data_IF_447757841965
#
_entry.id   IF_447757841965
#
_cell.length_a   1.000
_cell.length_b   1.000
_cell.length_c   1.000
_cell.angle_alpha   90.00
_cell.angle_beta   90.00
_cell.angle_gamma   90.00
#
_symmetry.space_group_name_H-M   'P 1'
#
loop_
_entity.id
_entity.type
_entity.pdbx_description
1 polymer ?
#
# COMPACT_ATOMS: atom_id res chain seq x y z
N UNK A 1 71.65 22.62 -24.38
CA UNK A 1 70.60 21.23 -23.49
C UNK A 1 70.58 21.56 -21.82
N UNK A 2 69.96 22.83 -21.93
CA UNK A 2 69.58 23.51 -20.43
C UNK A 2 67.98 23.52 -20.47
N UNK A 3 67.43 23.43 -21.12
CA UNK A 3 65.77 23.77 -21.59
C UNK A 3 65.03 22.44 -21.40
N UNK A 4 65.88 21.27 -21.14
CA UNK A 4 64.39 20.00 -21.25
C UNK A 4 64.27 19.53 -19.31
N UNK A 5 64.68 20.34 -18.86
CA UNK A 5 64.41 19.89 -17.30
C UNK A 5 63.71 20.97 -17.15
N UNK A 6 63.15 22.15 -17.82
CA UNK A 6 62.16 22.68 -17.28
C UNK A 6 60.78 22.22 -17.03
N UNK A 7 60.67 21.54 -18.79
CA UNK A 7 59.84 21.04 -18.80
C UNK A 7 59.01 20.13 -18.05
N UNK A 8 59.94 19.04 -17.19
CA UNK A 8 59.29 17.97 -16.62
C UNK A 8 58.80 18.65 -15.27
N UNK A 9 59.29 19.85 -14.41
CA UNK A 9 58.99 20.27 -13.67
C UNK A 9 57.18 20.47 -13.76
N UNK A 10 57.11 21.37 -14.80
CA UNK A 10 55.79 21.52 -15.18
C UNK A 10 54.66 20.78 -15.45
N UNK A 11 55.36 19.64 -16.12
CA UNK A 11 54.34 18.08 -16.29
C UNK A 11 53.83 17.50 -15.38
N UNK A 12 54.56 17.71 -14.05
CA UNK A 12 54.36 17.00 -12.79
C UNK A 12 53.44 17.66 -12.13
N UNK A 13 53.54 18.94 -12.24
CA UNK A 13 52.63 19.76 -11.44
C UNK A 13 51.28 19.63 -12.25
N UNK A 14 50.71 19.85 -13.30
CA UNK A 14 49.88 19.32 -13.69
C UNK A 14 49.29 18.26 -13.82
N UNK A 15 50.29 17.32 -13.77
CA UNK A 15 49.20 15.77 -13.14
C UNK A 15 49.33 15.62 -11.86
N UNK A 16 49.71 16.14 -10.67
CA UNK A 16 49.36 16.35 -9.28
C UNK A 16 47.76 17.49 -9.47
N UNK A 17 47.64 18.34 -10.10
CA UNK A 17 46.05 19.25 -10.36
C UNK A 17 45.10 17.80 -11.40
N UNK A 18 45.72 17.25 -12.18
CA UNK A 18 43.98 16.41 -12.50
C UNK A 18 44.11 15.55 -11.58
N UNK A 19 45.23 14.77 -10.72
CA UNK A 19 44.40 13.70 -9.82
C UNK A 19 43.76 14.50 -8.58
N UNK A 20 44.17 15.40 -8.01
CA UNK A 20 42.97 16.42 -7.24
C UNK A 20 42.03 16.65 -7.52
N UNK A 21 41.63 17.10 -8.77
CA UNK A 21 40.66 16.95 -9.89
C UNK A 21 39.08 16.41 -9.50
N UNK A 22 40.18 14.82 -10.20
CA UNK A 22 39.62 13.88 -10.25
C UNK A 22 39.24 13.11 -8.95
N UNK A 23 40.16 13.26 -8.30
CA UNK A 23 39.65 12.90 -7.01
C UNK A 23 38.36 13.67 -5.92
N UNK A 24 37.95 14.84 -6.48
CA UNK A 24 37.11 15.90 -6.14
C UNK A 24 36.20 15.74 -6.57
N UNK A 25 36.04 15.37 -7.73
CA UNK A 25 34.98 14.94 -8.95
C UNK A 25 34.54 13.19 -8.06
N UNK A 26 34.84 12.30 -8.15
CA UNK A 26 34.51 11.44 -7.56
C UNK A 26 33.89 11.40 -6.12
N UNK A 27 34.82 11.78 -5.26
CA UNK A 27 33.92 12.68 -3.87
C UNK A 27 32.82 12.83 -4.19
N UNK A 28 32.24 14.25 -5.41
CA UNK A 28 31.03 14.75 -5.00
C UNK A 28 30.15 13.54 -5.76
N UNK A 29 30.46 12.61 -6.85
CA UNK A 29 29.70 11.43 -7.21
C UNK A 29 29.30 10.78 -5.87
N UNK A 30 29.86 9.89 -5.46
CA UNK A 30 29.87 9.50 -4.15
C UNK A 30 28.82 10.36 -3.09
N UNK A 31 28.95 11.34 -2.69
CA UNK A 31 28.28 12.13 -2.29
C UNK A 31 27.06 12.58 -2.56
N UNK A 32 26.74 12.63 -3.82
CA UNK A 32 25.72 13.06 -4.84
C UNK A 32 24.70 11.61 -4.56
N UNK A 33 25.56 10.53 -4.98
CA UNK A 33 24.73 8.89 -5.26
C UNK A 33 24.03 8.65 -3.74
N UNK A 34 24.74 8.89 -2.61
CA UNK A 34 24.34 8.96 -1.19
C UNK A 34 22.97 9.62 -0.48
N UNK A 35 22.85 10.93 -1.35
CA UNK A 35 22.00 12.17 -0.94
C UNK A 35 20.57 11.68 -1.87
N UNK A 36 20.43 11.28 -2.57
CA UNK A 36 19.65 10.37 -3.94
C UNK A 36 19.16 9.44 -3.26
N UNK A 37 19.75 8.50 -2.50
CA UNK A 37 19.32 7.22 -1.73
C UNK A 37 18.86 7.31 -0.22
N UNK A 38 19.08 8.67 -0.18
CA UNK A 38 18.26 8.95 1.13
C UNK A 38 16.75 9.69 0.95
N UNK A 39 17.29 10.16 -0.24
CA UNK A 39 15.70 11.21 -0.69
C UNK A 39 14.79 9.90 -1.15
N UNK A 40 15.11 8.81 -1.60
CA UNK A 40 14.44 7.92 -2.12
C UNK A 40 13.85 7.25 -1.06
N UNK A 41 14.63 6.68 -0.01
CA UNK A 41 14.07 6.22 0.91
C UNK A 41 12.52 6.76 1.84
N UNK A 42 13.17 8.07 1.77
CA UNK A 42 12.33 8.91 2.57
C UNK A 42 10.81 9.00 1.65
N UNK A 43 10.49 9.08 0.37
CA UNK A 43 9.79 9.16 -0.48
C UNK A 43 8.81 7.87 -0.14
N UNK A 44 9.49 6.70 -0.44
CA UNK A 44 9.27 5.31 -0.71
C UNK A 44 8.58 5.44 1.31
N UNK A 45 9.26 5.72 2.21
CA UNK A 45 8.49 5.33 3.80
C UNK A 45 6.94 6.40 3.82
N UNK A 46 6.96 7.62 3.14
CA UNK A 46 5.85 8.25 3.15
C UNK A 46 4.70 8.09 1.94
N UNK A 47 4.97 7.43 1.16
CA UNK A 47 4.21 6.47 0.31
C UNK A 47 3.53 5.49 0.68
N UNK A 48 4.01 4.79 1.49
CA UNK A 48 3.76 3.53 2.37
C UNK A 48 2.32 4.09 3.46
N UNK A 49 3.24 4.61 3.84
CA UNK A 49 1.92 5.43 4.91
C UNK A 49 1.01 6.27 4.25
N UNK A 50 0.74 7.10 3.61
CA UNK A 50 0.06 7.39 2.73
C UNK A 50 -1.16 6.42 2.42
N UNK A 51 -0.63 5.46 2.07
CA UNK A 51 -1.33 4.20 1.36
C UNK A 51 -1.76 3.60 1.99
N UNK A 52 -1.78 3.45 3.60
CA UNK A 52 -1.87 2.86 4.88
C UNK A 52 -3.17 3.32 5.15
N UNK A 53 -2.91 4.94 5.43
CA UNK A 53 -3.97 5.72 5.53
C UNK A 53 -5.39 5.53 4.75
N UNK A 54 -5.09 6.01 2.99
CA UNK A 54 -5.97 5.27 2.81
C UNK A 54 -6.28 4.29 2.75
N UNK A 55 -6.17 3.12 2.85
CA UNK A 55 -6.50 1.92 3.05
C UNK A 55 -7.58 1.99 4.39
N UNK A 56 -7.22 2.32 5.37
CA UNK A 56 -7.89 2.73 6.97
C UNK A 56 -9.37 2.78 6.26
N UNK A 57 -9.08 4.57 5.75
CA UNK A 57 -10.17 4.97 5.68
C UNK A 57 -11.36 4.80 4.88
N UNK A 58 -10.41 3.87 3.97
CA UNK A 58 -11.45 3.13 2.38
C UNK A 58 -12.34 2.09 3.60
N UNK A 59 -11.40 1.53 4.50
CA UNK A 59 -12.22 0.08 5.26
C UNK A 59 -13.39 0.59 6.38
N UNK A 60 -13.36 1.63 6.61
CA UNK A 60 -13.84 1.99 7.49
C UNK A 60 -15.01 2.58 6.89
N UNK A 61 -15.31 3.37 5.66
CA UNK A 61 -16.19 3.84 4.83
C UNK A 61 -17.10 2.58 4.35
N UNK A 62 -16.03 1.44 4.05
CA UNK A 62 -16.33 0.05 3.49
C UNK A 62 -17.80 -0.72 4.93
N UNK A 63 -17.26 -0.42 5.94
CA UNK A 63 -17.44 -1.20 7.38
C UNK A 63 -18.84 -0.74 7.60
N UNK A 64 -18.49 0.91 7.68
CA UNK A 64 -19.92 1.74 8.07
C UNK A 64 -20.78 1.64 6.71
N UNK A 65 -20.29 1.39 5.34
CA UNK A 65 -21.66 1.26 4.62
C UNK A 65 -22.53 0.92 4.85
N UNK A 66 -24.16 1.61 4.89
CA UNK A 66 -25.30 1.13 5.23
C UNK A 66 -25.67 0.05 5.00
N UNK A 67 -25.68 -0.74 3.45
CA UNK A 67 -25.63 -1.62 2.39
C UNK A 67 -25.36 -2.91 2.93
N UNK A 68 -24.30 -2.52 3.99
CA UNK A 68 -23.50 -3.84 4.53
C UNK A 68 -23.86 -4.06 5.91
N UNK A 69 -23.98 -3.29 6.75
CA UNK A 69 -24.16 -3.02 8.08
C UNK A 69 -25.05 -3.82 8.03
N UNK A 70 -25.04 -4.84 9.56
CA UNK A 70 -25.89 -5.52 10.22
C UNK A 70 -27.01 -4.29 10.77
N UNK A 71 -28.16 -4.79 11.09
CA UNK A 71 -29.29 -3.92 12.05
C UNK A 71 -29.17 -3.65 13.79
N UNK A 72 -28.33 -4.25 14.08
CA UNK A 72 -28.28 -3.88 15.45
C UNK A 72 -27.13 -4.46 16.25
N UNK A 73 -26.08 -4.37 15.38
CA UNK A 73 -24.34 -4.71 15.80
C UNK A 73 -23.49 -3.77 14.80
N UNK A 74 -22.76 -3.61 15.19
CA UNK A 74 -21.14 -2.99 14.89
C UNK A 74 -20.46 -4.50 13.83
N UNK A 75 -21.06 -4.94 13.03
CA UNK A 75 -20.63 -6.35 11.66
C UNK A 75 -21.23 -5.37 10.57
N UNK A 76 -20.42 -6.62 9.69
CA UNK A 76 -21.44 -7.17 8.00
C UNK A 76 -22.09 -7.76 8.21
N UNK A 77 -23.02 -7.78 6.69
CA UNK A 77 -24.17 -8.49 6.91
C UNK A 77 -23.67 -9.56 5.76
N UNK A 78 -23.48 -11.04 5.76
CA UNK A 78 -22.99 -11.84 4.91
C UNK A 78 -24.12 -12.14 3.57
N UNK A 79 -25.23 -11.66 3.65
CA UNK A 79 -26.02 -11.65 2.60
C UNK A 79 -26.20 -10.82 1.81
N UNK A 80 -25.95 -9.37 2.58
CA UNK A 80 -26.26 -8.29 2.00
C UNK A 80 -24.57 -7.64 1.26
N UNK A 81 -23.48 -8.46 1.87
CA UNK A 81 -22.27 -8.74 0.97
C UNK A 81 -21.93 -9.19 -0.35
N UNK A 82 -22.97 -10.67 -0.02
CA UNK A 82 -23.04 -11.49 -1.63
C UNK A 82 -23.78 -10.67 -2.68
N UNK A 83 -24.90 -9.78 -2.03
CA UNK A 83 -25.86 -9.18 -3.41
C UNK A 83 -24.74 -8.05 -3.38
N UNK A 84 -24.26 -7.40 -3.24
CA UNK A 84 -23.32 -6.25 -3.50
C UNK A 84 -22.03 -6.31 -4.47
N UNK A 85 -21.85 -7.51 -4.65
CA UNK A 85 -21.25 -7.72 -5.73
C UNK A 85 -21.64 -7.61 -7.07
N UNK A 86 -22.96 -7.75 -7.02
CA UNK A 86 -23.81 -7.05 -8.60
C UNK A 86 -23.93 -5.80 -8.42
N UNK A 87 -23.44 -4.71 -8.05
CA UNK A 87 -23.37 -3.62 -8.28
C UNK A 87 -22.01 -3.24 -8.28
N UNK A 88 -21.89 -2.14 -9.02
CA UNK A 88 -20.51 -1.01 -9.22
C UNK A 88 -20.41 -0.37 -8.53
N UNK A 89 -20.02 -0.68 -7.34
CA UNK A 89 -19.46 0.18 -6.21
C UNK A 89 -18.24 1.17 -6.23
N UNK A 90 -17.53 0.83 -6.98
CA UNK A 90 -16.11 1.29 -7.49
C UNK A 90 -16.47 3.25 -7.72
N UNK A 91 -17.62 3.70 -8.09
CA UNK A 91 -17.98 5.02 -8.32
C UNK A 91 -17.75 5.81 -6.75
N UNK A 92 -17.90 4.77 -6.13
CA UNK A 92 -18.32 5.14 -4.52
C UNK A 92 -16.74 4.81 -3.83
N UNK A 93 -16.07 4.48 -4.35
CA UNK A 93 -15.07 4.53 -3.21
C UNK A 93 -13.65 4.76 -3.93
N UNK A 94 -12.96 5.47 -4.17
CA UNK A 94 -12.01 6.34 -5.48
C UNK A 94 -10.78 5.74 -5.03
N UNK A 95 -10.07 5.19 -5.93
CA UNK A 95 -8.95 4.54 -5.73
C UNK A 95 -8.89 2.66 -5.35
N UNK A 96 -10.23 2.14 -5.02
CA UNK A 96 -10.79 1.07 -4.93
C UNK A 96 -10.48 0.10 -5.86
N UNK A 97 -9.35 -0.84 -6.02
CA UNK A 97 -9.00 -2.01 -6.95
C UNK A 97 -10.11 -2.99 -6.36
N UNK A 98 -9.87 -3.48 -5.03
CA UNK A 98 -10.74 -5.02 -4.71
C UNK A 98 -10.79 -4.89 -3.56
N UNK A 99 -12.34 -5.12 -3.24
CA UNK A 99 -12.55 -5.81 -1.64
C UNK A 99 -13.17 -7.00 -1.54
N UNK A 100 -12.56 -7.65 -0.46
CA UNK A 100 -13.25 -9.10 -0.41
C UNK A 100 -12.60 -9.15 1.09
N UNK A 101 -13.84 -10.00 1.83
CA UNK A 101 -14.61 -10.71 3.05
C UNK A 101 -13.46 -12.02 3.20
N UNK A 102 -12.92 -12.62 3.78
CA UNK A 102 -12.17 -13.72 4.03
C UNK A 102 -12.87 -14.11 5.50
N UNK A 103 -13.39 -14.84 5.56
CA UNK A 103 -14.30 -15.52 6.89
C UNK A 103 -12.61 -16.78 7.16
N UNK A 104 -12.49 -16.59 8.68
CA UNK A 104 -11.44 -17.03 9.26
C UNK A 104 -11.93 -18.13 10.24
N UNK A 105 -12.96 -17.66 10.46
CA UNK A 105 -13.99 -18.97 11.64
C UNK A 105 -16.03 -18.33 11.93
N UNK A 106 -16.79 -19.66 11.24
CA UNK A 106 -16.01 -20.88 11.95
C UNK A 106 -15.46 -21.45 10.66
N UNK A 107 -15.81 -21.31 9.51
CA UNK A 107 -15.45 -21.61 7.76
C UNK A 107 -14.56 -20.90 7.37
N UNK A 108 -13.75 -21.22 6.69
CA UNK A 108 -12.94 -20.38 6.05
C UNK A 108 -13.57 -20.34 4.00
N UNK A 109 -14.26 -18.93 4.30
CA UNK A 109 -14.45 -18.56 2.72
C UNK A 109 -14.84 -17.26 2.26
N UNK A 110 -14.50 -17.22 1.24
CA UNK A 110 -14.25 -15.59 0.56
C UNK A 110 -15.65 -15.16 -0.02
N UNK A 111 -15.36 -13.67 -0.14
CA UNK A 111 -16.95 -13.23 -0.24
C UNK A 111 -16.44 -12.08 -0.78
N UNK A 112 -16.23 -11.83 -2.17
CA UNK A 112 -15.51 -10.81 -3.04
C UNK A 112 -16.99 -9.90 -2.81
N UNK A 113 -16.56 -8.41 -2.82
CA UNK A 113 -17.59 -7.41 -2.53
C UNK A 113 -17.49 -6.64 -3.64
N UNK A 114 -15.90 -6.60 -4.49
CA UNK A 114 -15.42 -5.67 -5.11
C UNK A 114 -14.05 -5.95 -6.36
N UNK A 115 -14.68 -5.90 -7.56
CA UNK A 115 -13.23 -5.98 -8.56
C UNK A 115 -13.19 -5.22 -9.40
N UNK A 116 -12.10 -4.73 -9.70
CA UNK A 116 -12.23 -3.84 -11.24
C UNK A 116 -11.45 -4.15 -12.17
N UNK A 117 -10.90 -5.64 -11.65
CA UNK A 117 -9.40 -6.46 -12.68
C UNK A 117 -8.58 -5.49 -12.54
N UNK A 118 -7.98 -4.11 -11.88
CA UNK A 118 -6.92 -3.77 -12.67
C UNK A 118 -5.69 -4.36 -11.21
N UNK A 119 -4.34 -4.25 -11.44
CA UNK A 119 -3.30 -4.64 -10.90
C UNK A 119 -3.44 -3.76 -9.90
N UNK A 120 -3.59 -4.77 -8.59
CA UNK A 120 -3.19 -4.81 -7.18
C UNK A 120 -1.78 -4.34 -6.78
N UNK A 121 -1.80 -3.12 -6.13
CA UNK A 121 -0.53 -2.60 -6.17
C UNK A 121 -0.13 -2.84 -4.80
N UNK A 122 -0.86 -2.43 -3.60
CA UNK A 122 -0.92 -2.95 -2.07
C UNK A 122 -1.84 -3.67 -1.79
N UNK A 123 -1.94 -4.30 -0.41
CA UNK A 123 -3.44 -4.78 -0.18
C UNK A 123 -2.99 -4.65 1.88
N UNK A 124 -4.03 -4.48 1.96
CA UNK A 124 -4.90 -3.74 3.78
C UNK A 124 -5.76 -4.72 4.22
N UNK A 125 -5.59 -5.52 5.16
CA UNK A 125 -6.50 -6.26 6.16
C UNK A 125 -7.01 -5.65 7.74
N UNK A 126 -7.83 -5.63 7.70
CA UNK A 126 -8.27 -5.71 9.17
C UNK A 126 -9.27 -6.63 9.09
N UNK A 127 -9.23 -7.00 10.84
CA UNK A 127 -10.79 -8.11 11.68
C UNK A 127 -11.83 -7.03 11.51
N UNK A 128 -13.16 -7.83 11.39
CA UNK A 128 -14.37 -7.29 11.18
C UNK A 128 -15.10 -8.84 11.26
N UNK A 129 -16.35 -8.50 12.26
CA UNK A 129 -17.09 -9.43 12.45
C UNK A 129 -17.89 -9.58 11.02
N UNK A 130 -18.30 -10.88 10.41
CA UNK A 130 -19.08 -11.23 9.85
C UNK A 130 -20.27 -12.03 10.35
N UNK A 131 -21.56 -11.45 10.17
CA UNK A 131 -22.68 -11.78 10.49
C UNK A 131 -24.00 -12.04 9.57
N UNK A 132 -24.50 -13.68 9.34
CA UNK A 132 -25.58 -14.00 8.67
C UNK A 132 -26.83 -14.03 9.71
N UNK A 133 -27.65 -13.71 8.95
CA UNK A 133 -28.91 -13.80 9.55
C UNK A 133 -29.28 -15.55 9.69
N UNK A 134 -30.43 -16.01 10.69
CA UNK A 134 -30.52 -16.86 10.77
C UNK A 134 -31.82 -17.30 11.35
N UNK A 135 -32.60 -18.17 10.94
CA UNK A 135 -34.04 -17.83 11.03
C UNK A 135 -33.96 -18.91 11.96
N UNK A 136 -34.58 -18.77 13.41
CA UNK A 136 -34.78 -19.57 14.58
C UNK A 136 -35.61 -19.51 15.45
N UNK A 137 -36.57 -20.59 14.83
CA UNK A 137 -38.39 -20.42 15.07
C UNK A 137 -39.17 -19.51 14.54
N UNK A 138 -39.77 -18.25 15.26
CA UNK A 138 -40.25 -17.10 14.80
C UNK A 138 -39.07 -15.85 14.80
N UNK A 139 -37.76 -16.26 15.37
CA UNK A 139 -37.36 -14.97 15.34
C UNK A 139 -36.12 -15.24 14.39
N UNK A 140 -35.49 -13.72 13.99
CA UNK A 140 -34.29 -13.90 13.62
C UNK A 140 -32.93 -13.54 14.47
N UNK A 141 -32.39 -14.74 14.43
CA UNK A 141 -31.05 -14.50 15.19
C UNK A 141 -29.37 -14.11 14.29
N UNK A 142 -28.90 -13.38 14.70
CA UNK A 142 -27.55 -13.32 14.10
C UNK A 142 -26.45 -14.29 14.69
N UNK A 143 -25.98 -15.13 13.74
CA UNK A 143 -24.77 -16.06 13.67
C UNK A 143 -23.59 -14.99 13.17
N UNK A 144 -22.38 -15.37 14.13
CA UNK A 144 -21.25 -13.60 13.56
C UNK A 144 -20.17 -15.05 13.71
N UNK A 145 -19.31 -14.56 12.99
CA UNK A 145 -17.91 -14.93 12.70
C UNK A 145 -16.98 -14.26 12.52
N UNK A 146 -15.61 -14.48 12.85
CA UNK A 146 -14.40 -13.76 12.93
C UNK A 146 -14.08 -13.43 11.21
N UNK A 147 -14.00 -12.41 10.26
CA UNK A 147 -13.26 -12.48 9.54
C UNK A 147 -12.20 -10.90 9.00
N UNK A 148 -11.65 -11.24 7.95
CA UNK A 148 -10.57 -9.90 7.61
C UNK A 148 -11.36 -9.54 6.39
N UNK A 149 -11.74 -7.84 6.53
CA UNK A 149 -11.42 -7.53 5.30
C UNK A 149 -10.43 -6.95 4.93
N UNK A 150 -10.29 -7.60 3.26
CA UNK A 150 -9.31 -7.27 2.35
C UNK A 150 -9.33 -5.91 1.60
N UNK A 151 -8.90 -4.91 1.51
CA UNK A 151 -9.32 -3.89 0.90
C UNK A 151 -7.60 -3.56 -0.08
N UNK A 152 -7.79 -3.87 -1.71
CA UNK A 152 -6.52 -3.72 -2.01
C UNK A 152 -6.68 -1.91 -3.42
N UNK A 153 -5.75 -1.34 -3.42
CA UNK A 153 -5.25 -0.18 -4.43
C UNK A 153 -4.35 -0.14 -4.76
#
# INVERSE_FOLDING_TARGET
>A
PKNLLANKKGDLRIQEMAFVLLALVLLFAIVFIFAIKLQTDKIRETTQFLGQQRALTLRDKIAAFPELKCARAPCIDEDKAKILKDYDIGYLFQGLVKARIVQVYPEDKEIVIYDSGKQIKESFSSFVNLCRQKKAGTAFEYECGLALLVVSI
#
